data_IF_954729078834
#
_entry.id   IF_954729078834
#
_cell.length_a   1.000
_cell.length_b   1.000
_cell.length_c   1.000
_cell.angle_alpha   90.00
_cell.angle_beta   90.00
_cell.angle_gamma   90.00
#
_symmetry.space_group_name_H-M   'P 1'
#
loop_
_entity.id
_entity.type
_entity.pdbx_description
1 polymer ?
#
# COMPACT_ATOMS: atom_id res chain seq x y z
N UNK A 1 -4.40 -19.82 -2.44
CA UNK A 1 -5.00 -18.64 -1.87
C UNK A 1 -4.61 -18.35 -0.31
N UNK A 2 -4.12 -17.17 0.48
CA UNK A 2 -3.88 -16.76 1.50
C UNK A 2 -4.79 -16.47 2.41
N UNK A 3 -6.16 -15.78 2.01
CA UNK A 3 -6.99 -15.62 2.63
C UNK A 3 -7.95 -16.66 2.90
N UNK A 4 -8.63 -16.62 4.03
CA UNK A 4 -9.78 -18.12 4.39
C UNK A 4 -10.80 -17.37 3.86
N UNK A 5 -11.42 -17.73 2.78
CA UNK A 5 -12.99 -17.46 2.09
C UNK A 5 -14.04 -17.64 3.50
N UNK A 6 -13.69 -18.42 4.10
CA UNK A 6 -15.01 -18.62 5.39
C UNK A 6 -14.66 -19.66 6.56
N UNK A 7 -15.02 -18.67 7.68
CA UNK A 7 -14.97 -19.88 8.82
C UNK A 7 -14.87 -21.10 8.99
N UNK A 8 -16.39 -21.50 8.15
CA UNK A 8 -16.93 -22.72 8.23
C UNK A 8 -17.22 -23.79 7.36
N UNK A 9 -16.56 -25.21 7.93
CA UNK A 9 -17.81 -26.14 6.96
C UNK A 9 -17.31 -26.70 6.03
N UNK A 10 -16.04 -26.74 5.11
CA UNK A 10 -15.72 -27.35 3.96
C UNK A 10 -14.99 -28.75 5.18
N UNK A 11 -14.97 -28.05 5.85
CA UNK A 11 -13.89 -29.54 6.87
C UNK A 11 -14.74 -30.13 8.05
N UNK A 12 -16.07 -30.09 7.93
CA UNK A 12 -16.47 -30.39 9.48
C UNK A 12 -16.23 -32.19 9.75
N UNK A 13 -15.38 -32.60 8.90
CA UNK A 13 -15.46 -33.76 9.37
C UNK A 13 -13.16 -33.67 10.09
N UNK A 14 -12.87 -32.95 9.58
CA UNK A 14 -11.32 -32.96 9.95
C UNK A 14 -11.26 -31.38 11.46
N UNK A 15 -11.12 -32.39 12.17
CA UNK A 15 -10.88 -31.69 13.93
C UNK A 15 -9.24 -31.14 14.24
N UNK A 16 -9.26 -30.11 14.69
CA UNK A 16 -7.43 -30.13 15.06
C UNK A 16 -6.95 -29.60 13.93
N UNK A 17 -7.24 -29.09 12.78
CA UNK A 17 -6.21 -28.58 11.69
C UNK A 17 -5.45 -27.42 12.64
N UNK A 18 -4.30 -27.16 12.07
CA UNK A 18 -3.23 -26.89 12.62
C UNK A 18 -2.94 -25.71 11.24
N UNK A 19 -2.85 -24.21 11.42
CA UNK A 19 -2.84 -23.52 10.77
C UNK A 19 -2.01 -22.80 10.47
N UNK A 20 -1.19 -22.58 9.54
CA UNK A 20 0.01 -21.56 9.35
C UNK A 20 -0.37 -20.51 8.91
N UNK A 21 -0.14 -19.41 9.42
CA UNK A 21 -0.25 -18.51 9.15
C UNK A 21 1.19 -17.62 8.09
N UNK A 22 1.29 -16.22 7.55
CA UNK A 22 2.51 -15.46 7.01
C UNK A 22 3.44 -14.97 8.02
N UNK A 23 2.78 -15.23 9.33
CA UNK A 23 3.82 -14.97 10.28
C UNK A 23 4.78 -16.27 11.23
N UNK A 24 4.27 -17.17 10.59
CA UNK A 24 4.80 -18.95 10.77
C UNK A 24 6.03 -18.94 9.87
N UNK A 25 7.28 -19.55 10.63
CA UNK A 25 8.68 -19.89 9.44
C UNK A 25 8.17 -21.18 9.19
N UNK A 26 7.10 -21.66 9.38
CA UNK A 26 7.13 -23.45 9.16
C UNK A 26 6.39 -23.21 7.40
N UNK A 27 7.04 -24.11 6.67
CA UNK A 27 6.16 -23.97 5.17
C UNK A 27 6.37 -22.64 4.37
N UNK A 28 7.45 -21.33 5.29
CA UNK A 28 7.83 -20.17 4.78
C UNK A 28 8.26 -20.02 3.41
N UNK A 29 9.21 -21.01 2.84
CA UNK A 29 9.59 -21.36 1.53
C UNK A 29 8.69 -21.81 -0.19
N UNK A 30 7.09 -22.57 0.51
CA UNK A 30 6.76 -22.84 -0.49
C UNK A 30 5.63 -21.92 -1.27
N UNK A 31 5.59 -21.23 -0.72
CA UNK A 31 4.52 -20.01 -0.96
C UNK A 31 4.95 -18.98 -2.25
N UNK A 32 6.37 -18.90 -2.34
CA UNK A 32 6.95 -18.17 -3.69
C UNK A 32 8.11 -18.42 -4.00
N UNK A 33 8.74 -17.48 -4.72
CA UNK A 33 10.30 -17.84 -5.10
C UNK A 33 11.10 -17.36 -3.96
N UNK A 34 11.95 -18.26 -3.63
CA UNK A 34 13.16 -17.76 -2.97
C UNK A 34 14.49 -17.13 -3.45
N UNK A 35 15.53 -16.57 -2.65
CA UNK A 35 16.31 -15.65 -3.53
C UNK A 35 17.21 -16.78 -4.23
N UNK A 36 17.22 -17.79 -4.28
CA UNK A 36 17.86 -18.89 -4.76
C UNK A 36 17.08 -19.42 -6.13
N UNK A 37 15.97 -19.29 -6.28
CA UNK A 37 14.81 -19.26 -7.43
C UNK A 37 15.45 -18.32 -7.86
N UNK A 38 15.46 -16.81 -7.78
CA UNK A 38 15.39 -15.56 -8.71
C UNK A 38 16.69 -16.11 -9.14
N UNK A 39 17.48 -16.24 -8.17
CA UNK A 39 18.94 -16.42 -9.20
C UNK A 39 19.42 -17.40 -10.16
N UNK A 40 18.72 -18.52 -9.81
CA UNK A 40 18.83 -19.48 -10.69
C UNK A 40 17.76 -18.99 -12.12
N UNK A 41 16.89 -18.56 -12.23
CA UNK A 41 16.01 -17.72 -12.99
C UNK A 41 17.09 -16.38 -13.85
N UNK A 42 17.44 -15.72 -13.54
CA UNK A 42 18.14 -14.93 -13.92
C UNK A 42 19.35 -15.21 -14.20
N UNK A 43 19.84 -16.63 -14.09
CA UNK A 43 21.19 -16.67 -14.68
C UNK A 43 20.77 -17.35 -16.03
N UNK A 44 19.41 -18.25 -15.65
CA UNK A 44 18.79 -19.40 -16.84
C UNK A 44 18.60 -18.42 -17.91
N UNK A 45 17.97 -17.29 -17.72
CA UNK A 45 17.86 -16.05 -18.77
C UNK A 45 18.87 -15.55 -19.12
N UNK A 46 20.24 -15.37 -18.86
CA UNK A 46 21.48 -14.36 -19.04
C UNK A 46 21.29 -12.92 -18.37
N UNK A 47 20.30 -12.76 -17.44
CA UNK A 47 20.11 -11.64 -16.93
C UNK A 47 20.67 -11.25 -15.05
N UNK A 48 21.52 -11.86 -15.13
CA UNK A 48 21.90 -12.23 -13.74
C UNK A 48 22.51 -10.57 -13.18
N UNK A 49 22.65 -9.47 -13.80
CA UNK A 49 22.87 -8.22 -14.05
C UNK A 49 21.59 -7.04 -13.01
N UNK A 50 20.33 -8.12 -13.31
CA UNK A 50 19.45 -7.71 -13.12
C UNK A 50 18.50 -8.00 -11.66
N UNK A 51 19.65 -9.02 -10.74
CA UNK A 51 19.06 -9.35 -9.73
C UNK A 51 18.37 -8.05 -9.03
N UNK A 52 19.06 -6.89 -8.58
CA UNK A 52 19.23 -5.15 -8.18
C UNK A 52 17.54 -5.13 -8.47
N UNK A 53 17.34 -5.23 -9.93
CA UNK A 53 16.29 -4.53 -10.25
C UNK A 53 14.64 -5.15 -10.07
N UNK A 54 15.18 -6.24 -9.87
CA UNK A 54 14.06 -8.34 -9.70
C UNK A 54 13.30 -7.69 -8.09
N UNK A 55 14.69 -7.21 -7.77
CA UNK A 55 14.98 -7.13 -5.82
C UNK A 55 13.67 -5.92 -5.45
N UNK A 56 13.78 -4.93 -6.18
CA UNK A 56 13.40 -3.39 -5.88
C UNK A 56 11.97 -3.94 -6.27
N UNK A 57 11.50 -4.97 -7.48
CA UNK A 57 10.13 -4.56 -7.41
C UNK A 57 9.35 -5.80 -7.53
N UNK A 58 9.87 -6.56 -7.38
CA UNK A 58 9.32 -7.68 -6.53
C UNK A 58 9.57 -9.28 -5.16
N UNK A 59 10.48 -8.70 -4.66
CA UNK A 59 10.78 -9.15 -3.51
C UNK A 59 10.02 -8.41 -2.01
N UNK A 60 10.35 -8.86 -0.75
CA UNK A 60 9.82 -8.29 0.61
C UNK A 60 8.41 -8.89 0.66
N UNK A 61 7.86 -9.77 0.35
CA UNK A 61 7.04 -10.54 1.10
C UNK A 61 7.64 -11.71 2.04
N UNK A 62 7.44 -11.44 3.39
CA UNK A 62 7.93 -12.26 4.17
C UNK A 62 7.47 -12.96 5.04
N UNK A 63 7.60 -14.02 4.53
CA UNK A 63 6.82 -15.46 5.49
C UNK A 63 7.78 -15.83 6.69
N UNK A 64 7.23 -15.84 7.79
CA UNK A 64 8.15 -16.01 9.26
C UNK A 64 8.97 -15.25 9.12
N UNK A 65 11.33 -15.90 8.46
CA UNK A 65 11.44 -15.42 8.49
C UNK A 65 12.31 -15.39 6.93
N UNK A 66 11.31 -16.13 6.12
CA UNK A 66 11.88 -16.05 5.11
C UNK A 66 11.48 -15.14 4.05
N UNK A 67 12.55 -14.42 2.72
CA UNK A 67 11.87 -13.20 1.81
C UNK A 67 11.60 -14.16 0.64
N UNK A 68 10.45 -14.02 0.42
CA UNK A 68 9.71 -14.32 -1.19
C UNK A 68 9.76 -13.61 -2.08
N UNK A 69 9.33 -13.59 -3.16
CA UNK A 69 9.02 -12.82 -4.14
C UNK A 69 8.00 -13.61 -5.00
N UNK A 70 6.83 -12.54 -5.37
CA UNK A 70 5.49 -13.27 -5.69
C UNK A 70 5.57 -13.99 -7.41
N UNK A 71 5.58 -14.75 -7.52
CA UNK A 71 5.72 -15.99 -8.70
C UNK A 71 5.24 -15.49 -9.95
N UNK A 72 4.13 -14.65 -9.51
CA UNK A 72 3.00 -14.37 -10.99
C UNK A 72 4.00 -13.31 -11.30
N UNK A 73 4.83 -12.31 -10.50
CA UNK A 73 5.23 -10.66 -10.86
C UNK A 73 6.68 -11.38 -11.39
N UNK A 74 7.40 -12.51 -11.01
CA UNK A 74 8.47 -12.39 -11.42
C UNK A 74 8.38 -13.44 -12.66
N UNK A 75 7.68 -14.02 -13.09
CA UNK A 75 7.32 -14.95 -14.54
C UNK A 75 6.89 -13.75 -15.37
N UNK A 76 5.89 -13.02 -15.10
CA UNK A 76 5.81 -11.91 -15.98
C UNK A 76 6.79 -10.87 -16.60
N UNK A 77 7.58 -10.79 -15.39
CA UNK A 77 9.35 -9.83 -15.74
C UNK A 77 9.73 -10.41 -16.78
N UNK A 78 9.91 -12.02 -16.43
CA UNK A 78 10.82 -12.22 -17.52
C UNK A 78 10.25 -12.86 -18.85
N UNK A 79 9.09 -12.88 -19.06
CA UNK A 79 8.25 -12.99 -20.19
C UNK A 79 8.10 -11.36 -20.59
N UNK A 80 8.39 -10.53 -20.03
CA UNK A 80 8.11 -8.63 -20.74
C UNK A 80 9.29 -8.13 -20.86
N UNK A 81 10.12 -9.25 -21.57
CA UNK A 81 11.42 -8.88 -21.94
C UNK A 81 12.56 -7.56 -20.83
N UNK A 82 12.42 -9.00 -19.41
CA UNK A 82 13.01 -8.12 -18.39
C UNK A 82 13.19 -6.83 -17.94
N UNK A 83 11.81 -6.20 -18.48
CA UNK A 83 11.03 -4.79 -18.40
C UNK A 83 10.14 -4.99 -16.98
N UNK A 84 10.20 -4.29 -16.09
CA UNK A 84 9.71 -4.28 -14.59
C UNK A 84 8.62 -3.43 -14.85
N UNK A 85 7.47 -4.15 -14.48
CA UNK A 85 6.17 -3.56 -14.63
C UNK A 85 5.30 -4.16 -13.27
N UNK A 86 4.30 -3.07 -13.01
CA UNK A 86 3.56 -3.36 -11.89
C UNK A 86 1.93 -5.08 -12.44
N UNK A 87 2.50 -5.74 -12.42
CA UNK A 87 2.23 -6.98 -13.09
C UNK A 87 0.49 -7.23 -12.47
N UNK A 88 0.54 -7.42 -11.01
CA UNK A 88 -0.22 -7.23 -10.24
C UNK A 88 -1.18 -6.62 -10.45
N UNK A 89 -1.07 -5.08 -10.26
CA UNK A 89 -1.83 -4.19 -10.72
C UNK A 89 -3.39 -4.66 -11.78
N UNK A 90 -3.38 -5.89 -12.46
CA UNK A 90 -4.43 -5.96 -13.62
C UNK A 90 -4.99 -6.90 -13.18
N UNK A 91 -5.13 -7.55 -11.29
CA UNK A 91 -5.24 -8.65 -11.24
C UNK A 91 -7.03 -8.52 -10.50
N UNK A 92 -8.06 -9.06 -10.59
CA UNK A 92 -9.03 -8.70 -10.00
C UNK A 92 -9.08 -8.75 -8.54
N UNK A 93 -8.63 -7.53 -7.63
CA UNK A 93 -8.67 -7.99 -6.24
C UNK A 93 -8.48 -6.26 -5.48
N UNK A 94 -7.95 -5.53 -6.90
CA UNK A 94 -7.33 -4.17 -6.24
C UNK A 94 -8.24 -3.69 -6.01
N UNK A 95 -9.41 -3.29 -6.57
CA UNK A 95 -10.41 -2.81 -5.74
C UNK A 95 -10.87 -2.10 -4.66
N UNK A 96 -10.17 -3.64 -3.79
CA UNK A 96 -10.45 -3.71 -2.45
C UNK A 96 -9.50 -1.82 -2.07
N UNK A 97 -8.76 -2.48 -2.02
CA UNK A 97 -7.72 -1.08 -1.66
C UNK A 97 -8.51 0.07 -1.91
N UNK A 98 -8.91 1.26 -3.35
CA UNK A 98 -10.23 1.71 -3.34
C UNK A 98 -11.07 1.66 -2.40
N UNK A 99 -11.83 0.54 -2.15
CA UNK A 99 -13.27 0.79 -1.49
C UNK A 99 -12.63 1.08 -0.09
N UNK A 100 -11.63 0.24 0.82
CA UNK A 100 -10.93 0.58 1.77
C UNK A 100 -10.40 2.71 1.70
N UNK A 101 -9.71 2.50 1.01
CA UNK A 101 -9.50 4.05 1.15
C UNK A 101 -10.57 5.19 1.07
N UNK A 102 -12.37 4.61 0.47
CA UNK A 102 -13.43 5.53 0.45
C UNK A 102 -13.62 5.23 1.74
N UNK A 103 -14.10 4.46 2.47
CA UNK A 103 -14.29 3.84 3.76
C UNK A 103 -13.37 4.31 5.13
N UNK A 104 -11.98 4.73 4.44
CA UNK A 104 -11.46 5.16 5.59
C UNK A 104 -11.56 6.21 6.50
N UNK A 105 -10.75 6.48 7.96
CA UNK A 105 -11.21 7.60 8.50
C UNK A 105 -9.34 8.56 8.22
N UNK A 106 -9.68 9.63 9.02
CA UNK A 106 -8.04 10.40 8.68
C UNK A 106 -6.83 9.58 8.68
N UNK A 107 -7.13 8.86 9.94
CA UNK A 107 -5.73 8.21 10.79
C UNK A 107 -5.26 6.85 9.98
N UNK A 108 -6.14 6.23 8.93
CA UNK A 108 -5.94 5.31 7.67
C UNK A 108 -5.09 6.16 6.75
N UNK A 109 -5.88 7.18 5.98
CA UNK A 109 -4.76 8.29 5.47
C UNK A 109 -3.67 8.58 5.46
N UNK A 110 -3.45 8.96 7.08
CA UNK A 110 -2.13 9.70 7.55
C UNK A 110 -1.19 8.25 7.12
N UNK A 111 -1.60 7.07 7.97
CA UNK A 111 -0.99 6.15 7.81
C UNK A 111 -0.56 5.43 6.11
N UNK A 112 -1.42 5.38 5.42
CA UNK A 112 -1.50 4.90 3.89
C UNK A 112 -0.34 6.09 3.40
N UNK A 113 -0.23 7.36 3.88
CA UNK A 113 0.39 8.26 3.10
C UNK A 113 1.97 7.99 3.89
N UNK A 114 2.11 7.72 5.13
CA UNK A 114 3.51 7.15 5.62
C UNK A 114 4.07 5.79 5.15
N UNK A 115 3.31 5.00 5.02
CA UNK A 115 3.56 3.70 3.78
C UNK A 115 4.25 3.75 2.69
N UNK A 116 3.71 5.01 1.83
CA UNK A 116 4.17 5.25 0.50
C UNK A 116 5.21 6.08 0.65
N UNK A 117 5.17 6.69 1.61
CA UNK A 117 6.85 7.28 1.69
C UNK A 117 7.85 6.34 2.45
N UNK A 118 7.59 4.74 2.07
CA UNK A 118 8.48 3.96 2.98
C UNK A 118 8.67 3.52 4.17
N UNK A 119 8.41 4.50 4.95
CA UNK A 119 7.84 4.36 6.72
C UNK A 119 7.13 3.19 6.98
N UNK A 120 7.08 2.67 8.28
CA UNK A 120 6.43 1.51 9.04
C UNK A 120 5.22 2.34 10.01
N UNK A 121 4.32 1.95 9.79
CA UNK A 121 2.90 2.16 10.66
C UNK A 121 2.78 0.58 11.63
N UNK A 122 2.33 1.09 12.65
CA UNK A 122 1.98 -0.69 13.73
C UNK A 122 0.42 -0.60 13.71
N UNK A 123 0.31 -1.98 14.05
CA UNK A 123 -1.04 -2.38 13.59
C UNK A 123 -1.36 -3.55 14.91
N UNK A 124 -2.43 -4.23 15.55
CA UNK A 124 -2.73 -5.41 15.93
C UNK A 124 -3.37 -6.29 14.62
N UNK A 125 -2.35 -7.45 14.59
CA UNK A 125 -3.18 -8.49 13.52
C UNK A 125 -3.54 -9.34 13.83
N UNK A 126 -4.82 -9.63 12.96
CA UNK A 126 -5.61 -10.57 13.84
C UNK A 126 -5.41 -11.64 11.70
N UNK A 127 -4.41 -12.64 12.32
CA UNK A 127 -4.20 -13.50 10.64
C UNK A 127 -5.23 -14.85 10.50
N UNK A 128 -6.62 -14.62 11.36
CA UNK A 128 -7.99 -14.97 11.22
C UNK A 128 -8.80 -14.33 10.40
N UNK A 129 -8.52 -13.20 9.56
CA UNK A 129 -9.30 -12.46 9.20
C UNK A 129 -10.39 -12.94 7.92
N UNK A 130 -11.25 -12.99 7.57
CA UNK A 130 -11.66 -13.04 6.48
C UNK A 130 -12.76 -11.99 5.35
N UNK A 131 -12.63 -12.04 4.45
CA UNK A 131 -13.04 -11.61 3.20
C UNK A 131 -14.15 -10.00 3.60
N UNK A 132 -15.09 -10.81 3.92
CA UNK A 132 -16.59 -10.10 4.33
C UNK A 132 -16.38 -9.24 5.28
N UNK A 133 -15.45 -9.35 6.54
CA UNK A 133 -15.13 -8.33 7.96
C UNK A 133 -14.35 -7.31 7.44
N UNK A 134 -13.95 -6.77 6.40
CA UNK A 134 -13.69 -5.39 5.89
C UNK A 134 -14.13 -4.15 6.06
N UNK A 135 -15.11 -3.94 6.64
CA UNK A 135 -15.90 -2.87 7.06
C UNK A 135 -15.28 -2.58 8.53
N UNK A 136 -14.47 -2.79 9.21
CA UNK A 136 -14.28 -2.67 10.27
C UNK A 136 -13.74 -1.79 10.75
N UNK A 137 -12.97 -1.99 11.75
CA UNK A 137 -11.56 -0.48 12.47
C UNK A 137 -10.31 -0.96 11.60
N UNK A 138 -9.37 -0.31 11.77
CA UNK A 138 -8.71 0.34 10.98
C UNK A 138 -7.31 -0.96 11.28
N UNK A 139 -7.46 -1.72 12.49
CA UNK A 139 -6.64 -3.19 12.42
C UNK A 139 -7.35 -4.42 11.45
N UNK A 140 -8.29 -4.04 11.49
CA UNK A 140 -8.77 -5.27 10.55
C UNK A 140 -8.65 -4.99 8.90
N UNK A 141 -8.32 -3.86 8.99
CA UNK A 141 -7.96 -3.18 7.50
C UNK A 141 -6.48 -3.84 7.23
N UNK A 142 -5.59 -3.43 8.35
CA UNK A 142 -4.23 -3.77 7.83
C UNK A 142 -4.05 -5.16 8.20
N UNK A 143 -4.47 -6.03 8.83
CA UNK A 143 -5.01 -7.58 9.01
C UNK A 143 -5.35 -7.86 7.76
N UNK A 144 -6.19 -7.69 6.93
CA UNK A 144 -6.26 -7.86 5.54
C UNK A 144 -5.57 -7.70 4.55
N UNK A 145 -4.66 -6.56 4.36
CA UNK A 145 -3.83 -5.91 3.77
C UNK A 145 -2.54 -7.14 3.79
N UNK A 146 -2.13 -7.16 5.09
CA UNK A 146 -1.24 -7.82 5.38
C UNK A 146 -1.12 -9.39 4.71
N UNK A 147 -2.15 -10.35 5.54
CA UNK A 147 -2.84 -11.29 5.21
C UNK A 147 -2.76 -11.73 3.29
N UNK A 148 -3.40 -10.43 2.26
CA UNK A 148 -3.76 -10.58 1.10
C UNK A 148 -2.46 -10.13 0.60
N UNK A 149 -1.10 -9.84 1.22
CA UNK A 149 -0.45 -9.46 0.60
C UNK A 149 0.26 -7.89 -0.28
N UNK A 150 -0.27 -7.33 0.10
CA UNK A 150 -0.70 -5.53 0.37
C UNK A 150 0.48 -5.07 1.22
N UNK A 151 1.07 -5.74 2.12
CA UNK A 151 1.82 -5.14 3.24
C UNK A 151 2.63 -6.19 3.72
N UNK A 152 3.75 -6.06 4.18
CA UNK A 152 4.39 -7.18 4.82
C UNK A 152 5.26 -6.39 6.65
N UNK A 153 5.05 -8.02 7.26
CA UNK A 153 5.22 -7.07 9.13
C UNK A 153 6.83 -7.48 8.45
N UNK A 154 7.29 -6.53 9.40
CA UNK A 154 8.79 -5.93 9.27
C UNK A 154 9.34 -6.68 10.46
N UNK A 155 8.39 -6.74 11.75
CA UNK A 155 9.14 -7.53 13.01
C UNK A 155 7.71 -7.00 13.82
N UNK A 156 7.45 -8.60 14.74
CA UNK A 156 6.52 -8.64 16.05
C UNK A 156 7.14 -7.87 16.90
N UNK A 157 6.44 -6.66 17.54
CA UNK A 157 7.00 -5.87 18.31
C UNK A 157 6.33 -6.55 20.25
N UNK A 158 5.40 -7.06 20.41
CA UNK A 158 4.54 -7.60 21.56
C UNK A 158 3.46 -8.54 21.08
N UNK A 159 2.33 -8.72 21.86
CA UNK A 159 1.36 -9.37 21.54
C UNK A 159 0.13 -8.77 22.81
N UNK A 160 -1.12 -8.53 21.64
CA UNK A 160 -2.52 -7.96 22.95
C UNK A 160 -3.22 -8.75 22.17
N UNK A 161 -4.24 -9.35 23.37
CA UNK A 161 -5.39 -10.17 23.54
C UNK A 161 -4.86 -11.36 22.57
N UNK A 162 -3.56 -12.15 22.77
CA UNK A 162 -3.09 -13.15 21.43
C UNK A 162 -2.98 -12.69 19.95
N UNK A 163 -3.27 -11.20 19.73
CA UNK A 163 -2.88 -11.14 18.31
C UNK A 163 -1.77 -10.46 18.69
N UNK A 164 -0.66 -10.61 17.73
CA UNK A 164 0.64 -9.87 17.84
C UNK A 164 0.69 -8.46 17.12
N UNK A 165 1.09 -7.75 17.76
CA UNK A 165 1.24 -6.50 17.49
C UNK A 165 3.11 -6.06 16.49
N UNK A 166 2.38 -5.88 15.14
CA UNK A 166 3.31 -5.98 13.80
C UNK A 166 3.68 -4.47 13.27
N UNK A 167 5.04 -3.96 13.22
CA UNK A 167 5.33 -3.21 11.93
C UNK A 167 5.46 -3.38 11.13
N UNK A 168 4.60 -2.64 9.90
CA UNK A 168 4.40 -2.98 8.45
C UNK A 168 4.74 -1.83 7.62
N UNK A 169 4.94 -2.72 6.51
CA UNK A 169 5.56 -1.79 5.59
C UNK A 169 5.06 -2.08 4.12
N UNK A 170 4.91 -1.80 2.91
CA UNK A 170 4.85 -1.70 1.95
C UNK A 170 6.10 -2.91 1.17
N UNK A 171 5.50 -4.41 0.59
CA UNK A 171 6.57 -5.35 0.47
C UNK A 171 7.61 -4.25 -0.85
N UNK A 172 6.91 -3.88 -1.99
CA UNK A 172 8.07 -3.53 -2.72
C UNK A 172 7.17 -2.34 -4.01
N UNK A 173 8.47 -2.10 -4.85
CA UNK A 173 7.99 -0.65 -5.76
C UNK A 173 6.84 -1.20 -6.47
N UNK A 174 6.53 -2.33 -6.73
CA UNK A 174 5.31 -3.13 -7.67
C UNK A 174 3.79 -2.74 -6.48
N UNK A 175 3.95 -3.17 -5.36
CA UNK A 175 2.69 -2.80 -4.84
C UNK A 175 2.69 -1.23 -4.07
N UNK A 176 4.03 -0.79 -4.52
CA UNK A 176 3.85 1.19 -4.00
C UNK A 176 3.05 1.24 -5.44
N UNK A 177 2.95 0.56 -6.34
CA UNK A 177 2.53 1.69 -8.13
C UNK A 177 1.35 1.55 -7.58
N UNK A 178 0.46 -0.19 -7.62
CA UNK A 178 -0.60 -0.28 -6.53
C UNK A 178 -1.65 0.58 -6.05
N UNK A 179 -1.00 0.83 -4.58
CA UNK A 179 -1.32 1.78 -4.21
C UNK A 179 -1.12 3.09 -4.65
N UNK A 180 -0.67 3.79 -5.38
CA UNK A 180 -0.50 4.97 -6.14
C UNK A 180 -1.74 4.76 -6.82
N UNK A 181 -1.76 4.15 -7.95
CA UNK A 181 -2.59 3.79 -8.57
C UNK A 181 -4.06 3.91 -8.38
N UNK A 182 -4.32 2.96 -7.12
CA UNK A 182 -5.56 3.21 -6.67
C UNK A 182 -6.31 4.14 -6.03
N UNK A 183 -4.99 4.93 -5.44
CA UNK A 183 -5.60 6.39 -4.80
C UNK A 183 -5.78 7.04 -5.76
N UNK A 184 -5.59 7.18 -7.14
CA UNK A 184 -5.38 7.87 -8.20
C UNK A 184 -6.86 7.70 -8.81
N UNK A 185 -7.30 6.38 -8.90
CA UNK A 185 -8.34 5.85 -9.72
C UNK A 185 -9.47 6.17 -8.66
N UNK A 186 -9.87 5.89 -7.58
CA UNK A 186 -10.54 6.61 -6.62
C UNK A 186 -10.87 8.23 -6.63
N UNK A 187 -9.65 9.14 -6.72
CA UNK A 187 -9.94 10.43 -7.00
C UNK A 187 -10.04 10.84 -8.21
N UNK A 188 -10.02 9.92 -9.86
CA UNK A 188 -10.19 10.34 -10.56
C UNK A 188 -11.96 9.73 -10.74
N UNK A 189 -12.42 8.35 -10.11
CA UNK A 189 -14.15 8.50 -9.62
C UNK A 189 -14.82 9.73 -9.40
N UNK A 190 -13.83 10.19 -8.31
CA UNK A 190 -14.81 11.11 -7.56
C UNK A 190 -14.71 12.38 -8.16
N UNK A 191 -13.52 12.92 -8.85
CA UNK A 191 -13.00 13.88 -9.83
C UNK A 191 -12.68 13.98 -11.04
N UNK A 192 -13.16 14.92 -11.99
CA UNK A 192 -12.46 14.83 -13.56
C UNK A 192 -10.94 14.51 -13.54
N UNK A 193 -10.52 13.62 -14.02
CA UNK A 193 -9.22 12.99 -14.28
C UNK A 193 -8.40 14.60 -14.96
N UNK A 194 -8.71 15.58 -15.02
CA UNK A 194 -7.82 16.74 -15.32
C UNK A 194 -7.27 17.67 -14.50
N UNK A 195 -8.14 17.33 -13.66
CA UNK A 195 -8.28 18.17 -12.45
C UNK A 195 -6.79 17.94 -10.95
N UNK A 196 -6.63 16.33 -11.25
CA UNK A 196 -4.97 16.05 -10.80
C UNK A 196 -4.04 15.89 -11.83
N UNK A 197 -4.04 15.99 -12.94
CA UNK A 197 -2.66 16.31 -13.71
C UNK A 197 -2.64 18.01 -13.77
N UNK A 198 -4.00 19.04 -13.43
CA UNK A 198 -3.52 20.04 -13.41
C UNK A 198 -3.02 20.32 -11.85
N UNK A 199 -3.04 19.77 -10.35
CA UNK A 199 -2.89 19.78 -9.95
C UNK A 199 -1.46 19.52 -9.74
N UNK A 200 -1.03 18.60 -10.30
CA UNK A 200 0.70 17.85 -10.21
C UNK A 200 1.34 18.83 -11.19
N UNK A 201 0.32 19.43 -11.95
CA UNK A 201 1.39 19.91 -12.94
C UNK A 201 1.46 21.83 -12.35
N UNK A 202 1.05 22.25 -11.71
CA UNK A 202 0.88 23.16 -10.70
C UNK A 202 1.82 22.69 -9.73
N UNK A 203 2.26 21.86 -8.82
CA UNK A 203 3.08 21.71 -7.92
C UNK A 203 4.34 21.66 -8.72
N UNK A 204 4.48 21.01 -9.67
CA UNK A 204 6.06 20.68 -10.72
C UNK A 204 6.47 22.18 -10.81
N UNK A 205 5.70 22.99 -11.54
CA UNK A 205 6.09 24.09 -11.94
C UNK A 205 6.31 25.31 -10.85
N UNK A 206 5.79 25.11 -9.83
CA UNK A 206 5.02 26.02 -8.98
C UNK A 206 4.19 27.48 -9.58
N UNK A 207 3.43 27.19 -9.76
CA UNK A 207 2.33 27.80 -10.31
C UNK A 207 1.00 27.67 -9.09
N UNK A 208 1.09 28.99 -8.42
CA UNK A 208 0.54 29.01 -7.26
C UNK A 208 -0.94 29.50 -7.93
N UNK A 209 -1.18 30.41 -8.63
CA UNK A 209 -2.55 29.98 -9.20
C UNK A 209 -3.68 29.03 -9.62
N UNK A 210 -2.83 28.22 -10.53
CA UNK A 210 -3.32 27.17 -11.48
C UNK A 210 -3.68 26.22 -10.05
N UNK A 211 -2.28 26.03 -8.87
CA UNK A 211 -3.07 25.22 -7.38
C UNK A 211 -3.93 25.67 -6.82
N UNK A 212 -4.28 27.10 -6.37
CA UNK A 212 -5.40 27.32 -6.04
C UNK A 212 -6.93 27.36 -6.65
N UNK A 213 -6.20 27.30 -7.95
CA UNK A 213 -7.84 27.11 -8.74
C UNK A 213 -8.29 25.52 -8.93
N UNK A 214 -7.53 24.94 -8.51
CA UNK A 214 -7.31 23.28 -9.34
C UNK A 214 -8.17 22.40 -7.56
N UNK A 215 -7.38 23.15 -6.29
CA UNK A 215 -7.67 22.99 -4.82
C UNK A 215 -9.12 23.42 -4.59
N UNK A 216 -9.46 24.90 -5.73
CA UNK A 216 -10.89 25.06 -4.90
C UNK A 216 -11.71 24.37 -5.83
N UNK A 217 -11.47 24.39 -7.33
CA UNK A 217 -12.65 23.21 -7.99
C UNK A 217 -12.64 22.18 -7.63
N UNK A 218 -11.66 21.23 -6.86
CA UNK A 218 -11.82 19.66 -6.27
C UNK A 218 -12.96 20.40 -4.71
N UNK A 219 -12.14 21.13 -4.07
CA UNK A 219 -12.79 21.35 -2.63
C UNK A 219 -14.75 21.47 -2.88
N UNK A 220 -15.08 22.54 -4.01
CA UNK A 220 -16.23 22.43 -4.34
C UNK A 220 -16.64 21.38 -4.38
N UNK A 221 -16.00 20.66 -5.12
CA UNK A 221 -16.73 19.16 -6.00
C UNK A 221 -16.98 17.69 -5.19
N UNK A 222 -16.11 17.95 -3.79
CA UNK A 222 -16.03 17.00 -2.76
C UNK A 222 -17.48 17.71 -1.90
N UNK A 223 -17.16 18.94 -1.80
CA UNK A 223 -18.60 19.54 -0.95
C UNK A 223 -19.69 18.83 -1.07
N UNK A 224 -20.16 18.98 -2.65
CA UNK A 224 -21.57 18.28 -3.21
C UNK A 224 -21.33 17.51 -2.86
N UNK A 225 -20.60 16.18 -2.73
CA UNK A 225 -20.72 14.74 -2.69
C UNK A 225 -20.76 13.98 -1.67
N UNK A 226 -20.42 15.04 -0.28
CA UNK A 226 -20.23 14.36 1.27
C UNK A 226 -21.20 14.91 1.95
N UNK A 227 -20.95 14.79 2.90
CA UNK A 227 -22.13 15.39 3.93
C UNK A 227 -20.62 16.24 5.04
N UNK A 228 -20.41 17.19 4.24
CA UNK A 228 -18.61 17.77 4.56
C UNK A 228 -19.08 18.81 5.34
N UNK A 229 -19.09 18.55 6.95
CA UNK A 229 -18.89 19.59 8.35
C UNK A 229 -17.78 19.47 8.56
N UNK A 230 -16.70 18.66 8.43
CA UNK A 230 -15.53 17.87 8.94
C UNK A 230 -14.42 17.99 8.39
N UNK A 231 -13.53 19.19 9.27
CA UNK A 231 -11.88 19.32 8.69
C UNK A 231 -11.57 18.29 7.98
N UNK A 232 -11.38 17.34 9.04
CA UNK A 232 -10.30 16.14 8.98
C UNK A 232 -10.69 15.67 7.46
N UNK A 233 -11.57 15.11 7.23
CA UNK A 233 -12.36 14.96 5.88
C UNK A 233 -11.37 16.14 4.59
N UNK A 234 -11.10 17.14 5.19
CA UNK A 234 -10.64 18.01 3.93
C UNK A 234 -9.09 17.87 4.53
N UNK A 235 -8.80 17.52 5.14
CA UNK A 235 -7.64 17.65 5.77
C UNK A 235 -6.86 15.81 5.15
N UNK A 236 -7.34 15.32 5.69
CA UNK A 236 -6.64 13.31 5.05
C UNK A 236 -6.89 13.93 3.65
N UNK A 237 -8.22 14.23 2.75
CA UNK A 237 -8.30 14.02 0.90
C UNK A 237 -7.25 14.70 0.53
N UNK A 238 -6.65 16.22 0.91
CA UNK A 238 -5.34 16.80 0.63
C UNK A 238 -4.48 15.89 0.81
N UNK A 239 -4.05 15.31 1.65
CA UNK A 239 -3.37 14.54 2.08
C UNK A 239 -3.06 13.41 1.10
N UNK A 240 -3.90 12.49 0.98
CA UNK A 240 -4.01 11.76 -0.03
C UNK A 240 -3.52 12.35 -1.25
N UNK A 241 -4.39 13.45 -1.79
CA UNK A 241 -3.70 13.57 -3.17
C UNK A 241 -2.49 14.14 -3.31
N UNK A 242 -1.60 14.74 -2.10
CA UNK A 242 -0.34 14.48 -2.15
C UNK A 242 0.69 13.65 -1.81
N UNK A 243 0.18 12.61 -1.36
CA UNK A 243 0.63 11.05 -1.67
C UNK A 243 1.10 10.56 -2.79
N UNK A 244 0.49 10.84 -4.00
CA UNK A 244 0.79 10.52 -5.30
C UNK A 244 2.35 10.98 -5.69
N UNK A 245 2.26 12.48 -5.07
CA UNK A 245 3.93 12.89 -5.11
C UNK A 245 4.84 12.43 -4.24
N UNK A 246 4.65 11.23 -3.48
CA UNK A 246 5.54 10.41 -2.95
C UNK A 246 7.20 10.16 -2.83
N UNK A 247 6.99 10.00 -4.86
CA UNK A 247 8.36 9.39 -5.20
C UNK A 247 9.50 10.84 -5.44
N UNK A 248 8.80 12.55 -5.31
CA UNK A 248 9.59 13.50 -5.43
C UNK A 248 9.52 13.75 -3.95
N UNK A 249 8.67 13.80 -3.15
CA UNK A 249 8.64 14.63 -1.82
C UNK A 249 8.54 13.80 -0.61
N UNK A 250 8.92 14.56 0.22
CA UNK A 250 8.26 13.82 2.12
C UNK A 250 7.55 14.70 2.19
N UNK A 251 6.37 13.92 2.39
CA UNK A 251 4.76 14.62 3.03
C UNK A 251 4.55 14.53 4.27
N UNK A 252 4.43 15.40 4.86
CA UNK A 252 4.49 15.45 6.59
C UNK A 252 2.88 16.09 7.22
N UNK A 253 2.19 15.84 7.74
CA UNK A 253 1.28 16.78 8.56
C UNK A 253 0.95 17.28 9.79
N UNK A 254 1.04 17.77 10.41
CA UNK A 254 0.37 18.24 12.04
C UNK A 254 2.06 18.38 12.51
N UNK A 255 2.96 18.81 12.09
CA UNK A 255 4.12 18.79 13.07
C UNK A 255 4.64 20.19 13.34
N UNK A 256 4.78 20.64 14.68
CA UNK A 256 5.81 21.96 14.69
C UNK A 256 6.78 22.23 14.33
N UNK A 257 7.03 23.22 13.87
CA UNK A 257 7.98 23.51 13.09
C UNK A 257 8.64 24.66 13.39
N UNK A 258 9.70 25.13 14.23
CA UNK A 258 10.59 26.06 14.32
C UNK A 258 9.33 27.49 15.20
N UNK A 259 8.94 28.18 14.25
CA UNK A 259 7.65 29.46 14.57
C UNK A 259 6.42 29.17 14.57
N UNK A 260 6.05 27.97 13.97
CA UNK A 260 4.28 27.74 14.15
C UNK A 260 4.32 26.41 13.55
N UNK A 261 3.09 25.65 14.09
CA UNK A 261 2.15 24.69 13.14
C UNK A 261 1.70 24.75 11.63
N UNK A 262 2.50 23.89 10.76
CA UNK A 262 1.57 23.65 9.52
C UNK A 262 0.49 22.60 9.69
N UNK A 263 -0.08 22.52 8.63
CA UNK A 263 -0.95 21.45 8.49
C UNK A 263 -0.71 20.25 7.41
N UNK A 264 -0.11 20.86 6.20
CA UNK A 264 0.59 19.92 5.75
C UNK A 264 1.73 20.43 4.64
N UNK A 265 3.29 19.74 4.79
CA UNK A 265 4.57 20.20 4.48
C UNK A 265 4.65 19.39 3.37
N UNK A 266 5.56 20.03 1.97
CA UNK A 266 6.02 18.82 1.19
C UNK A 266 7.47 19.24 1.05
N UNK A 267 8.27 18.81 1.27
CA UNK A 267 10.10 18.89 1.13
C UNK A 267 10.60 17.70 -0.13
N UNK A 268 11.13 18.55 -0.99
CA UNK A 268 11.78 17.76 -2.13
C UNK A 268 13.00 16.90 -1.40
N UNK A 269 12.59 16.08 -2.16
CA UNK A 269 13.84 14.70 -1.96
C UNK A 269 15.24 14.85 -2.74
N UNK A 270 14.92 15.72 -3.79
CA UNK A 270 16.01 15.96 -4.35
C UNK A 270 16.14 17.87 -4.01
N UNK A 271 17.44 18.20 -3.03
CA UNK A 271 17.63 19.25 -2.57
C UNK A 271 17.99 20.40 -4.11
N UNK A 272 18.40 19.81 -5.25
CA UNK A 272 18.94 20.51 -6.12
C UNK A 272 17.55 20.94 -6.97
N UNK A 273 16.59 21.33 -7.12
CA UNK A 273 15.06 20.93 -7.78
C UNK A 273 14.80 22.55 -6.65
#
# INVERSE_FOLDING_TARGET
>A
GILRIAKERLFSGLNNLVVNTILDDKYSEYFGFTVNDISNMAAYYGMAEKLSEIKEWYDGYLFGNTEIYNPWSVINYFNNNCKPKAFWSRTSGNEIIGELIRSSDKEVYESLSLLLQGKEVQSIINTDIIYPEVNADSDTIYSFLLVAGYLRATSVISEFNDNPICSLKLPNREIKSVFQKEILDNYNTLFNGSLLRDFELALRTGDTTLFTDTLQKYLLQSASTFDTTNENFYHGTVFGMLAILSDRYYISSNRESGEGRFDIQLEPKDKSQ
#
